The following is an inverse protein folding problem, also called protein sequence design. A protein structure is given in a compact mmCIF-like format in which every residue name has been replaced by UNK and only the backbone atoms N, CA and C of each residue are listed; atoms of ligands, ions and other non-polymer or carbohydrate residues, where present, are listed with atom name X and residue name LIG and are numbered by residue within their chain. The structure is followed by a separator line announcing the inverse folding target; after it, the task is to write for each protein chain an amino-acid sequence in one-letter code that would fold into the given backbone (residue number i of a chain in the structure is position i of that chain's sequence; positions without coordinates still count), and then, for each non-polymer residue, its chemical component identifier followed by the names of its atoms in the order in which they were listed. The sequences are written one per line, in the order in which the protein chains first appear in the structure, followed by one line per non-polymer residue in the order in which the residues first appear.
data_IF_359690371913
#
_entry.id   IF_359690371913
#
_cell.length_a   1.000
_cell.length_b   1.000
_cell.length_c   1.000
_cell.angle_alpha   90.00
_cell.angle_beta   90.00
_cell.angle_gamma   90.00
#
_symmetry.space_group_name_H-M   'P 1'
#
loop_
_entity.id
_entity.type
_entity.pdbx_description
1 polymer ?
#
# COMPACT_ATOMS: atom_id res chain seq x y z
N UNK A 1 20.14 -10.88 3.78
CA UNK A 1 19.51 -10.64 2.45
C UNK A 1 19.48 -11.97 2.56
N UNK A 2 18.46 -13.42 1.86
CA UNK A 2 18.09 -14.72 1.90
C UNK A 2 18.55 -14.69 0.34
N UNK A 3 19.28 -16.08 0.01
CA UNK A 3 19.90 -16.92 -0.82
C UNK A 3 18.64 -16.44 -2.26
N UNK A 4 18.82 -16.01 -3.30
CA UNK A 4 18.06 -15.94 -4.59
C UNK A 4 17.52 -17.16 -5.20
N UNK A 5 16.33 -17.50 -5.87
CA UNK A 5 16.20 -18.63 -6.25
C UNK A 5 16.65 -18.59 -7.79
N UNK A 6 17.17 -19.45 -8.28
CA UNK A 6 18.36 -18.88 -9.39
C UNK A 6 17.13 -19.56 -10.33
N UNK A 7 16.19 -20.72 -10.58
CA UNK A 7 14.86 -20.92 -10.58
C UNK A 7 14.30 -19.80 -11.58
N UNK A 8 13.95 -18.88 -10.33
CA UNK A 8 13.57 -17.74 -11.20
C UNK A 8 14.11 -16.56 -11.64
N UNK A 9 14.98 -16.42 -11.31
CA UNK A 9 15.93 -15.22 -11.79
C UNK A 9 16.02 -16.09 -13.38
N UNK A 10 16.45 -17.08 -14.18
CA UNK A 10 16.86 -17.89 -15.11
C UNK A 10 15.75 -17.75 -15.98
N UNK A 11 14.37 -17.22 -15.33
CA UNK A 11 12.78 -17.33 -16.11
C UNK A 11 12.90 -15.78 -16.47
N UNK A 12 13.35 -14.71 -15.82
CA UNK A 12 13.28 -13.04 -15.73
C UNK A 12 12.94 -12.78 -17.53
N UNK A 13 13.28 -13.54 -18.58
CA UNK A 13 11.99 -13.44 -19.83
C UNK A 13 10.78 -13.35 -20.10
N UNK A 14 10.38 -14.70 -19.26
CA UNK A 14 8.51 -15.22 -18.94
C UNK A 14 8.24 -14.18 -18.04
N UNK A 15 8.70 -14.31 -16.97
CA UNK A 15 7.46 -13.58 -15.80
C UNK A 15 7.36 -11.70 -16.46
N UNK A 16 8.73 -11.14 -16.67
CA UNK A 16 8.47 -9.95 -17.93
C UNK A 16 7.00 -10.46 -18.99
N UNK A 17 7.45 -11.08 -20.11
CA UNK A 17 6.19 -11.35 -20.32
C UNK A 17 4.93 -11.33 -20.15
N UNK A 18 4.76 -12.17 -19.23
CA UNK A 18 3.78 -12.46 -18.64
C UNK A 18 3.06 -11.52 -18.08
N UNK A 19 3.48 -10.74 -16.85
CA UNK A 19 3.32 -9.28 -16.75
C UNK A 19 3.37 -8.46 -17.87
N UNK A 20 3.70 -8.14 -18.82
CA UNK A 20 3.37 -7.58 -19.94
C UNK A 20 2.02 -7.76 -20.69
N UNK A 21 1.63 -9.05 -20.82
CA UNK A 21 0.21 -9.51 -21.17
C UNK A 21 -0.99 -9.06 -20.49
N UNK A 22 -0.50 -9.48 -19.15
CA UNK A 22 -1.69 -8.42 -18.09
C UNK A 22 -2.01 -6.92 -17.61
N UNK A 23 -0.58 -6.28 -17.66
CA UNK A 23 -0.66 -4.49 -17.45
C UNK A 23 -0.54 -3.99 -18.50
N UNK A 24 -0.35 -2.37 -18.35
CA UNK A 24 -0.03 -1.74 -19.65
C UNK A 24 1.50 -1.46 -19.43
N UNK A 25 2.17 -1.58 -20.32
CA UNK A 25 3.47 -1.36 -21.08
C UNK A 25 4.17 -0.70 -20.28
N UNK A 26 3.70 0.19 -19.92
CA UNK A 26 4.41 1.82 -19.24
C UNK A 26 4.66 1.34 -17.52
N UNK A 27 3.38 0.33 -17.00
CA UNK A 27 3.61 -0.21 -15.45
C UNK A 27 4.30 -0.89 -15.29
N UNK A 28 5.74 -1.56 -16.07
CA UNK A 28 6.20 -2.75 -16.41
C UNK A 28 7.78 -2.66 -16.12
N UNK A 29 8.72 -2.74 -15.02
CA UNK A 29 10.26 -2.28 -15.13
C UNK A 29 11.32 -2.96 -15.24
N UNK A 30 11.90 -3.47 -16.01
CA UNK A 30 12.67 -4.84 -15.75
C UNK A 30 14.05 -4.43 -15.87
N UNK A 31 14.51 -2.46 -16.82
CA UNK A 31 16.10 -2.60 -16.85
C UNK A 31 16.80 -2.57 -15.68
N UNK A 32 18.10 -2.69 -15.58
CA UNK A 32 18.67 -3.59 -14.58
C UNK A 32 18.69 -1.67 -13.82
N UNK A 33 19.29 -1.13 -14.78
CA UNK A 33 19.56 0.59 -14.07
C UNK A 33 18.13 1.24 -13.80
N UNK A 34 16.64 0.67 -14.03
CA UNK A 34 16.04 1.48 -13.24
C UNK A 34 15.14 0.50 -12.20
N UNK A 35 15.19 -0.73 -12.02
CA UNK A 35 14.82 -1.51 -10.64
C UNK A 35 16.02 -0.81 -9.52
N UNK A 36 17.04 -0.05 -10.00
CA UNK A 36 17.63 0.07 -9.03
C UNK A 36 17.14 1.34 -8.16
N UNK A 37 16.11 2.01 -8.72
CA UNK A 37 15.35 2.90 -7.55
C UNK A 37 14.30 2.46 -6.40
N UNK A 38 14.25 1.06 -6.77
CA UNK A 38 13.49 0.38 -5.66
C UNK A 38 14.72 -0.59 -4.97
N UNK A 39 15.73 -0.72 -4.91
CA UNK A 39 16.65 -1.57 -4.50
C UNK A 39 16.48 -1.59 -2.81
N UNK A 40 16.26 -0.53 -2.49
CA UNK A 40 16.02 -0.26 -0.57
C UNK A 40 14.51 0.96 0.04
N UNK A 41 14.12 0.54 0.54
CA UNK A 41 13.62 1.23 1.37
C UNK A 41 13.98 2.68 2.17
N UNK A 42 13.43 3.29 3.32
CA UNK A 42 14.50 4.14 4.34
C UNK A 42 15.56 3.76 4.71
N UNK A 43 15.22 2.24 5.12
CA UNK A 43 16.36 1.67 5.61
C UNK A 43 17.55 0.97 4.62
N UNK A 44 18.29 2.54 4.29
CA UNK A 44 19.29 2.34 2.95
C UNK A 44 20.91 1.83 3.58
N UNK A 45 20.71 1.00 4.00
CA UNK A 45 22.13 0.43 4.77
C UNK A 45 22.09 -0.92 4.33
N UNK A 46 21.07 -1.51 4.01
CA UNK A 46 20.48 -2.87 2.94
C UNK A 46 19.93 -2.33 1.44
N UNK A 47 20.51 -3.17 0.33
CA UNK A 47 20.16 -2.47 -0.83
C UNK A 47 20.25 -4.26 -1.58
N UNK A 48 19.72 -3.95 -2.59
CA UNK A 48 18.73 -5.50 -3.52
C UNK A 48 18.08 -4.31 -4.68
N UNK A 49 18.74 -4.84 -5.81
CA UNK A 49 17.78 -4.48 -6.66
C UNK A 49 16.97 -5.65 -6.96
N UNK A 50 15.58 -5.35 -7.14
CA UNK A 50 14.46 -6.69 -7.77
C UNK A 50 14.63 -7.11 -9.29
N UNK A 51 14.25 -8.51 -9.28
CA UNK A 51 14.19 -8.88 -10.94
C UNK A 51 13.32 -7.78 -11.87
N UNK A 52 12.05 -7.73 -11.43
CA UNK A 52 10.74 -6.65 -11.83
C UNK A 52 10.08 -5.64 -11.22
N UNK A 53 10.01 -4.46 -11.52
CA UNK A 53 8.80 -3.93 -10.80
C UNK A 53 7.78 -3.22 -11.41
N UNK A 54 6.59 -3.64 -10.71
CA UNK A 54 5.47 -3.55 -11.37
C UNK A 54 4.16 -2.22 -10.83
N UNK A 55 3.74 -1.47 -11.64
CA UNK A 55 3.04 0.01 -10.79
C UNK A 55 1.27 -0.47 -11.77
N UNK A 56 0.55 -1.22 -10.97
CA UNK A 56 -0.56 -0.99 -11.59
C UNK A 56 -1.51 0.18 -11.16
N UNK A 57 -2.59 0.49 -11.79
CA UNK A 57 -3.30 1.74 -11.29
C UNK A 57 -4.80 1.45 -11.13
N UNK A 58 -5.22 0.13 -11.05
CA UNK A 58 -6.72 -0.38 -10.73
C UNK A 58 -6.34 -1.75 -9.74
N UNK A 59 -7.17 -1.90 -9.18
CA UNK A 59 -7.53 -3.45 -7.93
C UNK A 59 -7.38 -4.40 -9.32
N UNK A 60 -7.65 -4.53 -10.17
CA UNK A 60 -8.20 -5.25 -10.80
C UNK A 60 -6.48 -5.82 -11.67
N UNK A 61 -5.72 -4.67 -12.18
CA UNK A 61 -4.45 -4.90 -12.36
C UNK A 61 -3.49 -5.37 -12.22
N UNK A 62 -3.70 -4.70 -10.19
CA UNK A 62 -2.94 -5.44 -9.19
C UNK A 62 -3.41 -7.02 -9.07
N UNK A 63 -4.58 -7.68 -9.29
CA UNK A 63 -4.62 -8.69 -9.08
C UNK A 63 -4.60 -10.05 -10.30
N UNK A 64 -4.39 -9.19 -11.62
CA UNK A 64 -3.94 -10.12 -12.71
C UNK A 64 -2.45 -9.92 -12.49
N UNK A 65 -1.68 -8.87 -12.09
CA UNK A 65 -0.48 -9.01 -11.52
C UNK A 65 -0.31 -10.39 -10.17
N UNK A 66 -0.63 -10.23 -9.77
CA UNK A 66 -0.86 -11.48 -8.58
C UNK A 66 -0.89 -12.58 -9.20
N UNK A 67 -2.07 -13.03 -9.76
CA UNK A 67 -2.36 -13.94 -10.49
C UNK A 67 -1.49 -14.73 -11.31
N UNK A 68 -0.95 -13.57 -12.09
CA UNK A 68 0.46 -14.08 -12.89
C UNK A 68 1.79 -14.57 -12.08
N UNK A 69 1.86 -14.00 -11.00
CA UNK A 69 3.22 -14.88 -9.90
C UNK A 69 2.84 -15.31 -9.44
N UNK A 70 1.59 -15.58 -8.50
CA UNK A 70 1.15 -16.78 -7.98
C UNK A 70 1.22 -18.27 -8.77
N UNK A 71 1.02 -18.12 -10.24
CA UNK A 71 0.82 -19.46 -11.20
C UNK A 71 2.47 -19.53 -11.77
N UNK A 72 3.30 -18.49 -11.73
CA UNK A 72 4.83 -18.40 -11.98
C UNK A 72 5.76 -19.24 -10.65
N UNK A 73 5.08 -19.04 -9.56
CA UNK A 73 5.71 -19.36 -8.02
C UNK A 73 6.75 -17.73 -7.71
N UNK A 74 6.59 -16.49 -8.55
CA UNK A 74 7.51 -15.74 -7.82
C UNK A 74 7.02 -14.76 -6.84
N UNK A 75 8.01 -14.82 -6.17
CA UNK A 75 7.84 -13.59 -4.73
C UNK A 75 7.61 -12.52 -5.00
N UNK A 76 6.74 -11.62 -4.39
CA UNK A 76 6.11 -10.15 -4.65
C UNK A 76 6.35 -9.78 -3.37
N UNK A 77 6.87 -8.63 -3.44
CA UNK A 77 7.20 -7.70 -2.19
C UNK A 77 6.47 -6.53 -2.32
N UNK A 78 5.17 -6.11 -1.91
CA UNK A 78 4.19 -4.81 -1.99
C UNK A 78 5.11 -3.67 -1.45
N UNK A 79 4.55 -2.65 -2.21
CA UNK A 79 5.64 -1.07 -1.69
C UNK A 79 4.69 -0.53 -2.04
N UNK A 80 4.60 0.64 -0.72
CA UNK A 80 4.10 2.05 -0.55
C UNK A 80 5.15 3.03 -1.63
N UNK A 81 5.40 3.88 -0.95
CA UNK A 81 6.38 4.90 -0.78
C UNK A 81 7.80 4.86 -0.87
N UNK A 82 7.74 3.12 0.21
CA UNK A 82 9.60 3.19 0.55
C UNK A 82 10.01 3.73 1.38
N UNK A 83 9.50 4.41 2.23
CA UNK A 83 9.66 5.13 3.70
C UNK A 83 9.95 4.65 4.87
N UNK A 84 9.77 2.83 4.70
CA UNK A 84 9.81 2.35 6.39
C UNK A 84 11.24 2.22 6.66
N UNK A 85 11.66 2.01 7.30
CA UNK A 85 12.66 1.96 8.18
C UNK A 85 13.21 0.32 8.94
N UNK A 86 12.16 -0.20 8.75
CA UNK A 86 12.68 -1.45 9.16
C UNK A 86 12.64 -2.90 8.07
N UNK A 87 12.57 -2.32 6.40
CA UNK A 87 13.19 -2.80 5.42
C UNK A 87 11.66 -3.94 5.00
N UNK A 88 10.38 -3.88 5.66
CA UNK A 88 9.11 -4.31 5.47
C UNK A 88 9.01 -4.28 3.81
N UNK A 89 9.60 -3.01 2.86
CA UNK A 89 9.84 -3.37 1.33
C UNK A 89 11.10 -3.38 0.61
N UNK A 90 12.05 -3.88 1.24
CA UNK A 90 13.40 -4.04 1.08
C UNK A 90 12.86 -5.59 0.17
N UNK A 91 13.56 -5.50 -1.06
CA UNK A 91 13.56 -6.90 -2.01
C UNK A 91 14.50 -7.65 -1.94
N UNK A 92 14.12 -8.74 -2.74
CA UNK A 92 15.40 -9.99 -2.87
C UNK A 92 15.41 -9.60 -4.26
N UNK A 93 16.69 -10.45 -4.67
CA UNK A 93 16.80 -10.16 -6.16
C UNK A 93 15.80 -11.09 -7.36
N UNK A 94 15.11 -12.01 -6.84
CA UNK A 94 14.52 -12.82 -7.50
C UNK A 94 13.10 -12.51 -6.81
N UNK A 95 12.52 -11.35 -5.97
CA UNK A 95 11.57 -11.08 -6.40
C UNK A 95 10.41 -9.87 -7.52
N UNK A 96 9.08 -9.83 -7.57
CA UNK A 96 8.80 -8.95 -8.43
C UNK A 96 8.57 -7.38 -7.50
N UNK A 97 8.59 -6.67 -7.00
CA UNK A 97 8.35 -5.35 -6.36
C UNK A 97 6.80 -4.92 -7.16
N UNK A 98 5.66 -4.57 -6.31
CA UNK A 98 4.21 -4.45 -6.62
C UNK A 98 3.64 -3.43 -6.38
N UNK A 99 4.01 -1.86 -6.85
CA UNK A 99 4.46 -0.52 -6.19
C UNK A 99 2.31 0.11 -6.35
N UNK A 100 2.33 0.57 -5.00
CA UNK A 100 1.11 1.11 -5.22
C UNK A 100 0.92 2.50 -5.56
N UNK A 101 2.23 3.38 -6.04
CA UNK A 101 2.55 4.24 -6.23
C UNK A 101 1.35 5.28 -7.63
N UNK A 102 0.61 4.08 -8.21
CA UNK A 102 -0.20 5.03 -9.12
C UNK A 102 -1.92 4.59 -9.13
N UNK A 103 -2.33 3.89 -8.22
CA UNK A 103 -3.43 4.00 -7.15
C UNK A 103 -3.81 5.26 -6.44
N UNK A 104 -4.18 6.19 -7.14
CA UNK A 104 -4.34 7.45 -6.61
C UNK A 104 -5.77 8.22 -6.62
N UNK A 105 -7.05 7.34 -7.38
CA UNK A 105 -8.05 8.40 -6.83
C UNK A 105 -8.42 8.23 -5.56
N UNK A 106 -9.44 9.22 -5.59
CA UNK A 106 -10.65 8.72 -4.55
C UNK A 106 -11.83 8.90 -5.36
N UNK A 107 -12.08 7.69 -4.30
CA UNK A 107 -13.23 6.81 -5.00
C UNK A 107 -14.42 6.94 -4.07
N UNK A 108 -14.60 7.91 -3.07
CA UNK A 108 -15.68 8.56 -2.33
C UNK A 108 -15.24 9.24 -1.19
N UNK A 109 -16.51 10.38 -0.87
CA UNK A 109 -15.93 11.41 0.39
C UNK A 109 -17.68 11.70 0.62
N UNK A 110 -17.80 11.10 1.70
CA UNK A 110 -19.09 11.17 2.53
C UNK A 110 -19.01 12.56 3.76
N UNK A 111 -19.64 13.35 3.84
CA UNK A 111 -18.97 14.50 5.15
C UNK A 111 -20.15 14.08 6.13
N UNK A 112 -21.35 13.73 5.64
CA UNK A 112 -22.53 13.40 6.97
C UNK A 112 -21.68 12.30 7.10
N UNK A 113 -21.61 11.24 6.99
CA UNK A 113 -21.19 10.12 7.09
C UNK A 113 -19.53 9.93 7.71
N UNK A 114 -19.06 11.14 7.57
CA UNK A 114 -17.43 11.33 7.98
C UNK A 114 -16.65 10.14 7.74
N UNK A 115 -16.55 9.71 6.18
CA UNK A 115 -15.86 8.72 5.89
C UNK A 115 -15.12 8.99 4.38
N UNK A 116 -13.50 8.79 3.99
CA UNK A 116 -13.37 8.94 2.63
C UNK A 116 -13.39 7.56 2.18
N UNK A 117 -13.16 7.24 0.46
CA UNK A 117 -12.72 5.67 0.23
C UNK A 117 -11.79 6.48 -0.72
N UNK A 118 -10.12 6.06 -0.61
CA UNK A 118 -8.85 6.56 -1.58
C UNK A 118 -8.68 5.05 -2.30
N UNK A 119 -7.89 5.02 -3.07
CA UNK A 119 -6.95 4.41 -3.44
C UNK A 119 -5.59 4.37 -2.61
N UNK A 120 -5.08 3.69 -2.29
CA UNK A 120 -3.53 3.20 -1.35
C UNK A 120 -2.66 4.10 -1.53
N UNK A 121 -2.32 3.90 -2.84
CA UNK A 121 -1.12 5.22 -2.84
C UNK A 121 -1.29 6.56 -2.95
N UNK A 122 -2.30 7.08 -2.39
CA UNK A 122 -2.28 8.77 -1.98
C UNK A 122 -1.49 8.56 -0.67
N UNK A 123 -0.76 9.85 -0.77
CA UNK A 123 -0.25 10.15 0.52
C UNK A 123 -1.16 10.52 1.86
N UNK A 124 -0.56 10.12 2.71
CA UNK A 124 -1.30 10.37 4.12
C UNK A 124 -2.04 11.62 4.37
N UNK A 125 -0.82 12.87 3.90
CA UNK A 125 -1.04 14.32 4.15
C UNK A 125 -2.26 14.29 2.86
N UNK A 126 -2.15 13.79 2.02
CA UNK A 126 -3.27 14.32 0.50
C UNK A 126 -4.80 14.06 1.15
N UNK A 127 -4.84 12.64 1.63
CA UNK A 127 -6.24 12.93 2.51
C UNK A 127 -6.98 13.68 3.14
N UNK A 128 -5.77 14.33 4.54
CA UNK A 128 -6.40 15.86 4.78
C UNK A 128 -6.35 16.42 3.47
N UNK A 129 -5.85 16.94 3.09
CA UNK A 129 -5.89 18.02 1.99
C UNK A 129 -7.19 17.91 0.93
N UNK A 130 -7.54 17.12 0.54
CA UNK A 130 -8.81 16.07 0.09
C UNK A 130 -9.97 16.48 0.73
N UNK A 131 -10.25 16.83 2.30
CA UNK A 131 -11.14 16.90 2.82
C UNK A 131 -10.89 18.20 3.82
N UNK A 132 -10.12 18.73 3.34
CA UNK A 132 -10.16 19.91 4.55
C UNK A 132 -10.93 21.37 4.26
N UNK A 133 -11.07 21.62 3.65
CA UNK A 133 -12.09 22.73 2.58
C UNK A 133 -13.06 23.01 3.29
N UNK A 134 -13.41 21.07 3.68
CA UNK A 134 -15.24 21.26 4.27
C UNK A 134 -15.13 21.42 6.26
N UNK A 135 -13.55 21.46 6.19
CA UNK A 135 -13.23 21.69 7.94
C UNK A 135 -13.03 19.99 8.45
N UNK A 136 -12.51 19.27 7.18
CA UNK A 136 -12.39 17.92 8.37
C UNK A 136 -10.96 17.50 8.20
N UNK A 137 -10.06 16.78 8.20
CA UNK A 137 -8.90 16.15 8.24
C UNK A 137 -8.50 14.30 8.61
N UNK A 138 -7.60 13.73 8.08
CA UNK A 138 -7.34 12.28 8.69
C UNK A 138 -6.41 12.36 9.57
N UNK A 139 -6.61 11.35 10.52
CA UNK A 139 -5.82 11.55 12.08
C UNK A 139 -4.73 11.39 12.10
N UNK A 140 -4.44 10.38 11.82
CA UNK A 140 -2.67 9.44 11.79
C UNK A 140 -2.08 10.00 10.85
N UNK A 141 -0.91 11.19 11.67
CA UNK A 141 -0.13 12.11 11.30
C UNK A 141 0.98 10.76 11.29
N UNK A 142 2.44 10.02 10.65
CA UNK A 142 3.33 9.88 10.77
C UNK A 142 4.50 11.16 10.92
N UNK A 143 5.03 10.55 10.84
CA UNK A 143 6.49 11.77 10.48
C UNK A 143 6.92 11.79 8.98
N UNK A 144 7.08 10.72 8.26
CA UNK A 144 6.86 10.63 6.62
C UNK A 144 5.70 10.91 6.13
N UNK A 145 4.32 11.69 6.53
CA UNK A 145 2.85 11.91 6.34
C UNK A 145 2.98 12.65 4.61
N UNK A 146 4.25 13.66 4.49
CA UNK A 146 4.73 13.84 3.24
C UNK A 146 4.36 12.79 1.93
N UNK A 147 5.20 12.17 1.90
CA UNK A 147 5.23 11.02 1.45
C UNK A 147 4.93 9.47 1.90
N UNK A 148 4.79 9.44 2.88
CA UNK A 148 4.06 7.87 3.05
C UNK A 148 2.48 7.43 2.53
N UNK A 149 2.71 6.46 1.54
CA UNK A 149 1.37 6.04 1.31
C UNK A 149 0.14 5.54 2.24
N UNK A 150 -1.21 5.47 1.56
CA UNK A 150 -1.92 4.93 2.83
C UNK A 150 -1.52 3.19 3.08
N UNK A 151 -1.40 2.64 1.72
CA UNK A 151 -1.01 1.45 1.59
C UNK A 151 -0.12 0.84 3.02
N UNK A 152 1.15 2.00 2.82
CA UNK A 152 2.28 1.57 3.73
C UNK A 152 1.91 2.00 5.45
N UNK A 153 0.83 2.91 5.48
CA UNK A 153 0.37 3.06 6.85
C UNK A 153 -0.30 1.76 7.22
N UNK A 154 -1.25 1.48 6.78
CA UNK A 154 -2.23 0.26 7.10
C UNK A 154 -0.94 -0.94 6.74
N UNK A 155 -0.29 -1.60 5.86
CA UNK A 155 0.60 -2.43 6.32
C UNK A 155 1.69 -2.51 7.73
N UNK A 156 1.98 -0.97 8.33
CA UNK A 156 2.85 -1.18 9.08
C UNK A 156 2.21 -0.33 10.70
N UNK A 157 0.83 -0.52 10.44
CA UNK A 157 -0.27 -0.24 11.53
C UNK A 157 0.77 1.50 11.98
N UNK A 158 0.87 2.71 10.81
CA UNK A 158 1.63 3.51 11.31
C UNK A 158 1.17 4.89 12.43
N UNK A 159 1.66 4.88 13.56
CA UNK A 159 1.10 5.84 14.55
C UNK A 159 1.77 7.41 13.99
N UNK A 160 1.81 8.33 14.85
CA UNK A 160 2.57 9.98 14.88
C UNK A 160 2.72 10.57 16.20
N UNK A 161 2.83 11.71 16.29
CA UNK A 161 3.06 12.44 17.31
C UNK A 161 1.48 12.73 18.13
N UNK A 162 0.23 12.34 17.34
CA UNK A 162 -1.03 12.62 18.29
C UNK A 162 -1.61 11.20 18.01
N UNK A 163 -1.03 10.20 18.33
CA UNK A 163 -1.36 9.23 18.41
C UNK A 163 -1.96 9.22 19.94
N UNK A 164 -1.46 9.73 20.70
CA UNK A 164 -1.97 9.91 22.09
C UNK A 164 -3.81 10.22 21.72
N UNK A 165 -3.89 11.01 20.96
CA UNK A 165 -5.33 11.59 20.65
C UNK A 165 -5.77 11.03 19.73
N UNK A 166 -5.44 10.30 19.29
CA UNK A 166 -6.48 9.92 17.72
C UNK A 166 -6.40 8.33 17.58
N UNK A 167 -5.42 8.22 17.79
CA UNK A 167 -4.76 6.12 18.09
C UNK A 167 -3.51 5.96 17.04
N UNK A 168 -3.46 5.23 16.45
CA UNK A 168 -2.40 4.57 15.14
C UNK A 168 -3.56 4.11 13.98
N UNK A 169 -3.11 3.71 12.94
CA UNK A 169 -3.96 3.47 12.10
C UNK A 169 -4.84 2.43 11.64
N UNK A 170 -4.86 1.43 12.89
CA UNK A 170 -5.69 0.79 13.15
C UNK A 170 -7.05 1.31 13.86
N UNK A 171 -7.02 2.08 14.43
CA UNK A 171 -8.02 2.78 14.99
C UNK A 171 -8.85 4.07 13.81
N UNK A 172 -8.39 4.12 12.58
CA UNK A 172 -8.69 5.32 11.40
C UNK A 172 -8.44 4.11 10.45
N UNK A 173 -9.11 3.26 10.44
CA UNK A 173 -9.21 2.02 9.33
C UNK A 173 -10.69 1.36 9.44
N UNK A 174 -11.73 2.11 8.41
CA UNK A 174 -13.16 1.34 8.74
C UNK A 174 -13.28 0.16 7.72
N UNK A 175 -12.81 0.52 6.51
CA UNK A 175 -12.84 -0.74 5.51
C UNK A 175 -11.63 -0.87 4.39
N UNK A 176 -11.00 -2.01 3.93
CA UNK A 176 -10.16 -2.68 2.79
C UNK A 176 -10.62 -3.01 1.73
N UNK A 177 -10.09 -2.78 0.27
CA UNK A 177 -10.31 -3.53 -0.74
C UNK A 177 -8.84 -4.03 -1.09
N UNK A 178 -8.25 -5.50 -0.76
CA UNK A 178 -6.94 -5.66 -1.39
C UNK A 178 -7.26 -7.21 -1.93
N UNK A 179 -6.26 -7.38 -2.43
CA UNK A 179 -5.68 -8.52 -3.39
C UNK A 179 -5.47 -9.64 -2.54
N UNK A 180 -5.65 -11.19 -2.60
CA UNK A 180 -5.26 -12.27 -1.60
C UNK A 180 -3.70 -12.52 -2.68
N UNK A 181 -2.95 -13.54 -2.49
CA UNK A 181 -1.57 -14.31 -2.81
C UNK A 181 -2.16 -14.53 -4.28
N UNK A 182 -3.20 -15.31 -4.54
CA UNK A 182 -3.67 -15.83 -5.68
C UNK A 182 -4.81 -14.76 -6.42
N UNK A 183 -4.46 -13.70 -5.99
CA UNK A 183 -5.29 -12.66 -7.00
C UNK A 183 -6.56 -12.52 -6.47
N UNK A 184 -7.04 -13.21 -5.64
CA UNK A 184 -8.61 -12.88 -5.23
C UNK A 184 -8.77 -11.45 -4.68
N UNK A 185 -9.54 -11.09 -5.19
CA UNK A 185 -9.94 -9.31 -4.38
C UNK A 185 -10.96 -9.96 -3.28
N UNK A 186 -10.97 -9.13 -2.37
CA UNK A 186 -11.62 -9.06 -1.00
C UNK A 186 -11.80 -7.72 -0.50
N UNK A 187 -13.02 -7.76 0.18
CA UNK A 187 -13.82 -7.01 0.84
C UNK A 187 -13.42 -6.87 2.08
N UNK A 188 -12.88 -6.08 3.28
CA UNK A 188 -13.16 -6.20 4.92
C UNK A 188 -13.94 -4.26 5.21
N UNK A 189 -14.87 -4.87 6.38
CA UNK A 189 -15.21 -3.46 6.76
C UNK A 189 -16.02 -2.63 5.69
N UNK A 190 -16.34 -1.20 5.67
CA UNK A 190 -17.10 -0.66 5.36
C UNK A 190 -17.02 0.79 5.62
N UNK A 191 -18.24 1.17 5.13
CA UNK A 191 -18.28 3.11 5.87
C UNK A 191 -19.06 2.61 7.26
N UNK A 192 -19.90 1.15 7.64
CA UNK A 192 -20.05 1.01 9.04
C UNK A 192 -18.49 1.12 10.09
N UNK A 193 -19.12 1.70 11.11
CA UNK A 193 -17.98 1.28 12.02
C UNK A 193 -17.94 0.08 13.01
N UNK A 194 -18.73 -0.90 12.84
CA UNK A 194 -18.98 -2.14 13.44
C UNK A 194 -19.25 -2.62 12.11
N UNK A 195 -19.00 -4.31 12.28
CA UNK A 195 -19.27 -5.44 11.49
C UNK A 195 -19.86 -6.34 12.00
N UNK A 196 -20.92 -7.32 11.71
CA UNK A 196 -20.90 -8.66 12.64
C UNK A 196 -19.80 -9.96 12.41
N UNK A 197 -18.80 -10.25 13.39
CA UNK A 197 -18.67 -11.47 13.19
C UNK A 197 -17.13 -10.86 14.12
N UNK A 198 -16.14 -11.47 12.97
CA UNK A 198 -14.34 -11.64 13.63
C UNK A 198 -14.06 -10.23 12.82
N UNK A 199 -13.30 -9.63 14.15
CA UNK A 199 -12.87 -8.73 13.36
C UNK A 199 -11.11 -8.93 12.94
N UNK A 200 -11.63 -8.80 11.32
CA UNK A 200 -10.47 -9.93 10.61
C UNK A 200 -9.63 -7.90 10.06
N UNK A 201 -10.02 -6.78 10.43
CA UNK A 201 -9.57 -5.71 10.10
C UNK A 201 -7.66 -5.64 11.34
N UNK A 202 -7.86 -5.77 11.96
CA UNK A 202 -6.68 -6.14 12.83
C UNK A 202 -5.59 -7.36 12.24
N UNK A 203 -6.44 -8.29 11.94
CA UNK A 203 -4.94 -8.84 10.90
C UNK A 203 -4.44 -8.20 9.77
N UNK A 204 -5.48 -7.66 9.00
CA UNK A 204 -4.76 -7.00 7.63
C UNK A 204 -3.63 -5.66 8.00
N UNK A 205 -4.18 -4.75 9.24
CA UNK A 205 -3.88 -3.67 9.55
C UNK A 205 -2.02 -4.22 10.27
N UNK A 206 -1.29 -3.54 10.13
CA UNK A 206 0.52 -4.21 10.31
C UNK A 206 0.74 -5.41 10.16
N UNK A 207 0.12 -6.55 8.57
CA UNK A 207 0.35 -7.53 8.21
C UNK A 207 1.43 -6.97 7.40
N UNK A 208 2.05 -6.08 7.79
CA UNK A 208 3.20 -5.40 6.73
C UNK A 208 3.19 -6.24 5.13
N UNK A 209 2.24 -6.20 4.81
CA UNK A 209 2.06 -6.82 3.45
C UNK A 209 2.01 -8.37 3.00
N UNK A 210 2.23 -8.99 3.98
CA UNK A 210 2.49 -11.03 3.81
C UNK A 210 0.98 -11.30 3.85
N UNK A 211 0.02 -10.60 4.50
CA UNK A 211 -1.20 -11.65 3.90
C UNK A 211 -2.21 -11.10 2.44
N UNK A 212 -2.09 -9.55 2.09
CA UNK A 212 -2.69 -9.15 1.18
C UNK A 212 -2.23 -7.92 0.59
N UNK A 213 -2.20 -7.15 -0.65
CA UNK A 213 -1.96 -6.03 -0.86
C UNK A 213 -3.45 -5.15 -0.76
N UNK A 214 -3.18 -4.45 0.09
CA UNK A 214 -4.43 -3.17 -0.07
C UNK A 214 -4.35 -1.88 -1.15
N UNK A 215 -5.15 -2.31 -1.96
CA UNK A 215 -5.29 -1.24 -3.35
C UNK A 215 -6.57 -0.08 -2.69
N UNK A 216 -7.85 -0.37 -2.49
CA UNK A 216 -8.49 0.85 -1.51
C UNK A 216 -8.38 1.00 -0.11
N UNK A 217 -8.96 1.85 0.33
CA UNK A 217 -9.28 2.02 1.77
C UNK A 217 -10.04 2.84 2.32
N UNK A 218 -10.82 2.41 3.49
CA UNK A 218 -11.71 3.65 3.84
C UNK A 218 -11.57 4.12 5.21
N UNK A 219 -11.55 5.58 5.10
CA UNK A 219 -10.82 6.06 6.49
C UNK A 219 -11.92 6.82 6.94
N UNK A 220 -12.16 7.10 8.86
CA UNK A 220 -12.52 7.97 9.00
C UNK A 220 -11.92 9.70 8.91
N UNK A 221 -12.96 10.67 8.76
CA UNK A 221 -12.48 11.92 8.66
C UNK A 221 -13.00 12.68 10.01
N UNK A 222 -12.18 13.27 10.45
CA UNK A 222 -13.01 14.16 11.64
C UNK A 222 -12.40 15.91 11.76
N UNK A 223 -13.58 16.41 12.17
CA UNK A 223 -13.67 17.86 11.99
C UNK A 223 -12.43 18.29 12.53
N UNK A 224 -11.92 19.44 11.87
CA UNK A 224 -10.83 20.43 12.60
C UNK A 224 -10.77 21.00 13.96
N UNK A 225 -9.73 20.94 14.86
CA UNK A 225 -10.64 21.46 16.08
C UNK A 225 -10.27 22.70 15.51
N UNK A 226 -11.03 23.56 16.55
CA UNK A 226 -11.55 24.84 16.36
C UNK A 226 -10.56 25.52 17.18
N UNK A 227 -9.75 25.55 17.85
CA UNK A 227 -8.20 25.64 17.72
C UNK A 227 -7.19 24.91 17.70
N UNK A 228 -6.35 24.82 17.10
CA UNK A 228 -4.97 24.27 17.20
C UNK A 228 -3.92 25.68 17.29
N UNK A 229 -3.12 25.77 18.47
CA UNK A 229 -1.95 26.31 18.70
C UNK A 229 -0.74 25.65 18.21
N UNK A 230 -0.03 26.21 17.41
CA UNK A 230 1.17 25.25 16.90
C UNK A 230 2.07 25.38 18.46
N UNK A 231 2.61 24.30 18.79
CA UNK A 231 3.81 24.11 19.28
C UNK A 231 4.77 24.59 19.24
#
# INVERSE_FOLDING_TARGET
MPEPDQSVLDRKPQIVEALSHVLPADSVIWDERETKAYECDALTAYRCPPLVVVLPSTTEEVAAAMRACHEMGVPVVPRGAGTSLAGGSLPTADCVILGTARLKDVVEVDYDNRFIRVQTGVTNLSVTGIVEDQGFFYAPDPSSQLACAIAGNIAMNSGGAHCLKYGVTTNNLLGVKMVMTDGEIVELGGAAMDAPGLDLMGLICGSEGQLAIVTEATLPILPKPEGARPV
#
